data_IF_577789817030
#
_entry.id   IF_577789817030
#
_cell.length_a   1.000
_cell.length_b   1.000
_cell.length_c   1.000
_cell.angle_alpha   90.00
_cell.angle_beta   90.00
_cell.angle_gamma   90.00
#
_symmetry.space_group_name_H-M   'P 1'
#
loop_
_entity.id
_entity.type
_entity.pdbx_description
1 polymer ?
#
# COMPACT_ATOMS: atom_id res chain seq x y z
N UNK A 1 42.07 -15.34 -33.87
CA UNK A 1 41.14 -16.41 -34.00
C UNK A 1 40.52 -16.46 -32.35
N UNK A 2 39.52 -15.94 -31.76
CA UNK A 2 38.69 -15.89 -30.79
C UNK A 2 38.13 -16.75 -30.41
N UNK A 3 37.77 -17.58 -29.44
CA UNK A 3 36.66 -18.30 -29.46
C UNK A 3 35.01 -17.36 -29.10
N UNK A 4 34.10 -17.37 -29.70
CA UNK A 4 33.01 -16.95 -29.32
C UNK A 4 32.75 -17.88 -28.30
N UNK A 5 31.72 -17.23 -27.34
CA UNK A 5 31.29 -17.40 -25.90
C UNK A 5 29.96 -17.93 -26.34
N UNK A 6 29.05 -18.88 -26.75
CA UNK A 6 27.76 -18.76 -27.00
C UNK A 6 26.99 -18.92 -25.27
N UNK A 7 26.64 -17.73 -25.10
CA UNK A 7 25.29 -17.50 -24.06
C UNK A 7 24.73 -18.62 -24.08
N UNK A 8 24.47 -19.58 -23.13
CA UNK A 8 23.39 -20.60 -23.33
C UNK A 8 21.89 -19.72 -22.74
N UNK A 9 20.85 -19.68 -23.86
CA UNK A 9 19.48 -18.90 -23.61
C UNK A 9 18.91 -20.01 -22.91
N UNK A 10 18.51 -20.19 -21.43
CA UNK A 10 17.70 -20.96 -21.02
C UNK A 10 16.48 -20.60 -20.94
N UNK A 11 15.32 -21.32 -21.77
CA UNK A 11 13.93 -20.33 -21.96
C UNK A 11 13.87 -19.83 -20.19
N UNK A 12 13.24 -18.78 -20.44
CA UNK A 12 12.54 -18.33 -18.68
C UNK A 12 11.53 -19.40 -18.39
N UNK A 13 11.37 -20.16 -17.92
CA UNK A 13 10.02 -20.71 -17.31
C UNK A 13 9.11 -19.96 -16.82
N UNK A 14 8.34 -19.68 -17.12
CA UNK A 14 7.47 -18.55 -16.74
C UNK A 14 7.02 -19.09 -14.91
N UNK A 15 7.77 -19.34 -14.21
CA UNK A 15 7.43 -19.49 -12.95
C UNK A 15 6.13 -18.82 -12.35
N UNK A 16 5.63 -19.55 -12.01
CA UNK A 16 4.36 -19.27 -11.38
C UNK A 16 4.40 -18.55 -9.84
N UNK A 17 4.00 -17.79 -9.47
CA UNK A 17 3.91 -17.70 -7.70
C UNK A 17 3.52 -18.96 -6.77
N UNK A 18 2.61 -19.59 -7.82
CA UNK A 18 2.46 -20.96 -6.97
C UNK A 18 3.67 -22.11 -7.49
N UNK A 19 4.41 -22.07 -8.35
CA UNK A 19 5.07 -23.13 -8.31
C UNK A 19 6.75 -22.50 -7.47
N UNK A 20 6.73 -21.48 -7.05
CA UNK A 20 7.85 -20.87 -5.96
C UNK A 20 7.45 -21.13 -4.85
N UNK A 21 6.13 -20.99 -4.54
CA UNK A 21 5.40 -21.79 -3.00
C UNK A 21 4.94 -23.80 -2.76
N UNK A 22 5.37 -24.33 -4.29
CA UNK A 22 5.30 -25.63 -3.44
C UNK A 22 6.39 -26.01 -4.29
N UNK A 23 7.55 -25.28 -4.46
CA UNK A 23 8.70 -25.44 -4.53
C UNK A 23 9.14 -26.66 -3.21
N UNK A 24 9.52 -27.67 -3.48
CA UNK A 24 10.23 -28.69 -2.51
C UNK A 24 12.08 -27.74 -2.41
N UNK A 25 12.06 -27.19 -2.47
CA UNK A 25 13.81 -26.72 -1.99
C UNK A 25 13.80 -25.03 -0.81
N UNK A 26 12.61 -25.32 -0.79
CA UNK A 26 12.92 -24.38 0.89
C UNK A 26 11.65 -23.46 1.28
N UNK A 27 12.17 -23.02 2.74
CA UNK A 27 10.60 -22.31 3.37
C UNK A 27 10.09 -21.45 2.55
N UNK A 28 8.55 -21.55 2.65
CA UNK A 28 7.84 -20.50 2.41
C UNK A 28 7.88 -18.58 2.33
N UNK A 29 8.25 -18.38 1.38
CA UNK A 29 8.74 -16.96 2.14
C UNK A 29 8.23 -16.19 2.80
N UNK A 30 8.49 -15.06 3.27
CA UNK A 30 8.36 -14.25 4.16
C UNK A 30 7.81 -13.10 3.85
N UNK A 31 6.09 -12.24 4.05
CA UNK A 31 5.67 -11.53 3.08
C UNK A 31 5.26 -10.35 4.22
N UNK A 32 5.52 -9.21 4.23
CA UNK A 32 5.35 -8.23 4.63
C UNK A 32 3.98 -7.62 3.56
N UNK A 33 2.76 -7.13 4.05
CA UNK A 33 1.90 -6.56 3.50
C UNK A 33 1.35 -5.42 4.31
N UNK A 34 1.77 -4.25 3.45
CA UNK A 34 1.32 -2.86 3.50
C UNK A 34 0.08 -2.46 3.44
N UNK A 35 -0.56 -1.75 4.57
CA UNK A 35 -2.44 -1.70 4.10
C UNK A 35 -1.69 0.04 4.30
N UNK A 36 -2.02 0.75 2.93
CA UNK A 36 -1.87 2.23 3.78
C UNK A 36 -2.73 3.32 3.08
N UNK A 37 -3.20 4.01 3.37
CA UNK A 37 -4.18 4.76 2.36
C UNK A 37 -5.62 5.61 3.56
N UNK A 38 -6.45 6.32 3.06
CA UNK A 38 -7.74 6.78 3.45
C UNK A 38 -8.35 5.49 4.02
N UNK A 39 -8.74 5.67 5.60
CA UNK A 39 -9.52 4.83 5.98
C UNK A 39 -11.10 4.64 5.60
N UNK A 40 -11.45 4.58 4.17
CA UNK A 40 -13.26 5.60 3.99
C UNK A 40 -13.93 4.25 4.26
N UNK A 41 -13.28 3.06 4.12
CA UNK A 41 -14.38 1.65 4.11
C UNK A 41 -13.94 0.85 4.50
N UNK A 42 -12.38 0.87 5.16
CA UNK A 42 -12.23 -0.15 6.36
C UNK A 42 -12.38 -0.97 7.39
N UNK A 43 -13.14 0.26 8.07
CA UNK A 43 -14.57 -0.03 9.09
C UNK A 43 -15.41 -1.43 8.31
N UNK A 44 -15.55 -1.18 7.09
CA UNK A 44 -16.84 -1.73 6.61
C UNK A 44 -16.57 -3.58 6.70
N UNK A 45 -16.70 -4.36 7.16
CA UNK A 45 -16.78 -5.64 7.47
C UNK A 45 -16.48 -6.83 5.96
N UNK A 46 -17.56 -6.04 5.01
CA UNK A 46 -17.32 -6.60 3.95
C UNK A 46 -15.61 -6.57 3.54
N UNK A 47 -15.06 -5.33 3.95
CA UNK A 47 -14.06 -4.84 3.45
C UNK A 47 -12.64 -5.39 3.97
N UNK A 48 -12.48 -5.43 5.03
CA UNK A 48 -11.23 -6.25 5.76
C UNK A 48 -11.61 -7.79 6.02
N UNK A 49 -12.51 -8.67 5.69
CA UNK A 49 -13.36 -9.32 5.37
C UNK A 49 -12.86 -9.95 3.96
N UNK A 50 -12.74 -9.30 3.23
CA UNK A 50 -12.10 -9.19 1.59
C UNK A 50 -10.51 -9.53 1.46
N UNK A 51 -10.25 -8.77 2.57
CA UNK A 51 -8.76 -8.53 2.23
C UNK A 51 -8.24 -9.79 2.80
N UNK A 52 -8.87 -9.88 4.42
CA UNK A 52 -8.14 -11.00 4.97
C UNK A 52 -8.46 -12.46 3.98
N UNK A 53 -9.53 -12.57 3.75
CA UNK A 53 -10.12 -13.81 2.55
C UNK A 53 -9.01 -14.48 1.49
N UNK A 54 -8.63 -13.01 0.90
CA UNK A 54 -8.71 -13.15 -0.77
C UNK A 54 -7.53 -12.56 -1.06
N UNK A 55 -7.06 -12.00 -0.24
CA UNK A 55 -5.42 -10.94 -0.04
C UNK A 55 -4.52 -11.93 1.29
N UNK A 56 -5.00 -12.03 1.85
CA UNK A 56 -3.72 -12.53 3.37
C UNK A 56 -4.09 -14.24 2.81
N UNK A 57 -4.74 -15.22 3.35
CA UNK A 57 -5.15 -16.17 3.07
C UNK A 57 -5.18 -17.30 1.95
N UNK A 58 -4.70 -16.06 0.44
CA UNK A 58 -4.87 -17.26 -0.84
C UNK A 58 -3.49 -16.87 -1.06
N UNK A 59 -2.55 -16.16 -0.32
CA UNK A 59 -1.06 -15.76 -0.50
C UNK A 59 -0.41 -17.54 -0.31
N UNK A 60 -1.04 -18.10 0.40
CA UNK A 60 -0.05 -19.49 0.78
C UNK A 60 0.81 -19.38 1.82
N UNK A 61 1.60 -18.21 1.90
CA UNK A 61 2.54 -18.10 2.79
C UNK A 61 2.95 -17.51 3.89
N UNK A 62 3.47 -17.09 5.20
CA UNK A 62 3.67 -16.21 6.17
C UNK A 62 3.54 -14.90 5.74
N UNK A 63 2.28 -13.89 6.16
CA UNK A 63 2.00 -12.68 6.26
C UNK A 63 2.52 -11.75 7.27
N UNK A 64 3.06 -11.17 7.49
CA UNK A 64 2.97 -9.85 8.31
C UNK A 64 2.39 -8.79 8.07
N UNK A 65 1.23 -8.77 9.00
CA UNK A 65 0.41 -6.98 8.11
C UNK A 65 1.14 -5.74 8.86
N UNK A 66 0.81 -4.29 8.01
CA UNK A 66 1.17 -3.32 8.83
C UNK A 66 0.20 -2.46 8.12
N UNK A 67 -0.44 -1.46 8.97
CA UNK A 67 -1.32 -0.44 8.74
C UNK A 67 -1.20 0.38 8.97
N UNK A 68 -1.08 1.62 8.32
CA UNK A 68 -0.82 3.15 8.10
C UNK A 68 -2.22 4.04 7.61
N UNK A 69 -2.49 4.19 8.24
CA UNK A 69 -4.35 4.62 7.84
C UNK A 69 -4.56 6.33 8.37
N UNK A 70 -5.02 7.04 7.29
CA UNK A 70 -5.34 8.13 7.24
C UNK A 70 -7.22 8.40 7.66
N UNK A 71 -7.72 9.03 8.64
CA UNK A 71 -8.72 9.56 8.87
C UNK A 71 -9.19 11.15 7.63
N UNK A 72 -8.14 11.70 7.02
CA UNK A 72 -7.93 13.01 6.22
C UNK A 72 -7.94 12.19 5.09
N UNK A 73 -8.51 12.55 3.51
CA UNK A 73 -8.78 12.44 2.57
C UNK A 73 -8.61 13.86 1.54
N UNK A 74 -7.17 13.60 1.20
CA UNK A 74 -7.05 14.86 -0.20
C UNK A 74 -7.45 14.27 -1.28
N UNK A 75 -8.32 13.85 -2.03
CA UNK A 75 -8.44 13.34 -3.08
C UNK A 75 -7.76 14.30 -4.47
N UNK A 76 -7.10 14.35 -5.10
CA UNK A 76 -6.33 15.24 -6.08
C UNK A 76 -7.65 15.58 -7.36
N UNK A 77 -8.80 15.75 -6.74
CA UNK A 77 -10.33 16.53 -7.31
C UNK A 77 -10.38 17.96 -7.24
N UNK A 78 -10.18 18.50 -7.63
CA UNK A 78 -10.13 20.18 -7.84
C UNK A 78 -11.90 20.25 -7.75
N UNK A 79 -12.88 19.71 -7.72
CA UNK A 79 -14.32 19.80 -7.61
C UNK A 79 -14.67 19.90 -6.38
N UNK A 80 -15.03 21.27 -6.30
CA UNK A 80 -15.50 22.01 -5.15
C UNK A 80 -16.39 21.15 -4.20
N UNK A 81 -15.80 20.82 -2.97
CA UNK A 81 -16.81 20.09 -2.10
C UNK A 81 -16.08 18.89 -1.96
N UNK A 82 -15.51 18.62 -2.14
CA UNK A 82 -14.79 16.64 -1.73
C UNK A 82 -13.86 16.86 -0.36
N UNK A 83 -14.20 17.60 0.19
CA UNK A 83 -13.82 17.30 1.51
C UNK A 83 -14.89 16.43 2.45
N UNK A 84 -14.80 15.27 1.67
CA UNK A 84 -15.15 14.30 2.49
C UNK A 84 -14.55 13.41 3.83
N UNK A 85 -15.09 14.12 4.43
CA UNK A 85 -15.21 13.38 6.17
C UNK A 85 -15.09 12.04 6.11
N UNK A 86 -13.79 11.05 6.07
CA UNK A 86 -13.71 9.61 6.39
C UNK A 86 -14.34 9.27 7.35
N UNK A 87 -16.24 9.02 7.25
CA UNK A 87 -17.10 8.79 8.53
C UNK A 87 -16.32 7.42 9.71
N UNK A 88 -14.94 6.95 9.07
CA UNK A 88 -14.20 5.91 9.58
C UNK A 88 -13.94 6.40 10.97
N UNK A 89 -14.59 5.46 11.92
CA UNK A 89 -14.59 5.55 13.63
C UNK A 89 -12.88 5.20 13.90
N UNK A 90 -12.42 5.59 14.87
CA UNK A 90 -11.10 5.83 14.94
C UNK A 90 -11.23 4.21 16.49
N UNK A 91 -12.00 3.40 16.73
CA UNK A 91 -12.67 2.26 17.08
C UNK A 91 -13.24 1.23 16.31
N UNK A 92 -13.26 1.55 15.46
CA UNK A 92 -13.68 0.71 14.02
C UNK A 92 -12.88 0.39 13.44
N UNK A 93 -11.71 1.58 13.23
CA UNK A 93 -10.59 1.07 12.59
C UNK A 93 -9.51 0.26 13.32
N UNK A 94 -9.85 0.69 14.22
CA UNK A 94 -8.78 -0.96 15.43
C UNK A 94 -9.51 -2.08 15.74
N UNK A 95 -10.91 -2.30 15.64
CA UNK A 95 -11.28 -3.19 15.39
C UNK A 95 -10.96 -4.22 13.96
N UNK A 96 -11.38 -3.33 12.73
CA UNK A 96 -10.76 -4.14 11.66
C UNK A 96 -8.97 -4.46 11.40
N UNK A 97 -8.38 -3.38 11.87
CA UNK A 97 -7.16 -4.07 11.96
C UNK A 97 -7.23 -5.30 12.16
N UNK A 98 -7.50 -5.68 13.61
CA UNK A 98 -7.74 -7.07 14.52
C UNK A 98 -7.95 -8.03 13.30
N UNK A 99 -8.92 -7.80 12.64
CA UNK A 99 -9.86 -8.51 12.07
C UNK A 99 -8.76 -9.03 10.80
N UNK A 100 -8.00 -8.36 9.91
CA UNK A 100 -6.98 -8.39 8.96
C UNK A 100 -5.74 -9.23 9.70
N UNK A 101 -5.79 -9.10 11.29
CA UNK A 101 -4.47 -9.42 11.78
C UNK A 101 -3.26 -8.73 11.70
N UNK A 102 -3.53 -7.05 11.38
CA UNK A 102 -2.22 -5.86 11.65
C UNK A 102 -1.31 -6.04 13.06
N UNK A 103 0.12 -6.35 12.69
CA UNK A 103 0.95 -6.18 13.51
C UNK A 103 0.99 -5.31 14.37
N UNK A 104 1.37 -4.19 13.33
CA UNK A 104 1.38 -2.33 13.85
C UNK A 104 0.38 -1.55 13.03
N UNK A 105 -0.26 -0.74 13.46
CA UNK A 105 -1.32 0.27 13.13
C UNK A 105 -0.96 1.85 13.50
N UNK A 106 -0.71 2.15 12.73
CA UNK A 106 -0.36 3.93 13.14
C UNK A 106 -1.64 4.46 12.20
N UNK A 107 -2.70 5.19 13.17
CA UNK A 107 -3.65 6.37 12.04
C UNK A 107 -3.38 7.83 12.84
N UNK A 108 -3.64 8.53 11.47
CA UNK A 108 -3.40 9.62 11.35
C UNK A 108 -4.23 10.72 11.24
N UNK A 109 -4.76 11.57 12.19
CA UNK A 109 -6.03 12.20 11.82
C UNK A 109 -5.98 13.75 10.74
N UNK A 110 -5.61 13.31 9.48
CA UNK A 110 -5.19 14.15 8.52
C UNK A 110 -4.84 13.57 6.72
N UNK A 111 -5.22 13.87 5.83
CA UNK A 111 -4.91 13.52 5.03
C UNK A 111 -3.33 13.11 4.62
N UNK A 112 -2.32 14.04 4.85
CA UNK A 112 -0.84 14.20 4.53
C UNK A 112 -0.29 15.41 5.58
N UNK A 113 1.00 15.57 5.84
CA UNK A 113 1.92 16.06 6.43
C UNK A 113 2.37 17.09 5.17
N UNK A 114 2.19 18.65 5.92
CA UNK A 114 3.04 19.40 4.95
C UNK A 114 4.17 18.93 4.38
N UNK A 115 4.40 19.30 2.76
CA UNK A 115 6.05 19.09 2.15
C UNK A 115 6.80 19.30 2.78
N UNK A 116 7.99 18.30 3.02
CA UNK A 116 8.96 19.91 3.76
C UNK A 116 9.69 20.96 2.87
N UNK A 117 9.81 22.13 3.10
CA UNK A 117 10.41 22.99 2.48
C UNK A 117 11.62 22.74 1.72
N UNK A 118 11.85 22.80 0.25
CA UNK A 118 13.00 22.36 -0.60
C UNK A 118 13.91 23.68 -0.66
N UNK A 119 14.99 24.32 -0.84
CA UNK A 119 15.54 25.41 -0.41
C UNK A 119 15.61 25.89 -1.55
N UNK A 120 15.68 24.76 -2.89
CA UNK A 120 16.31 24.40 -4.22
C UNK A 120 14.98 25.35 -5.00
N UNK A 121 13.81 25.04 -4.40
CA UNK A 121 12.48 25.28 -4.72
C UNK A 121 11.40 25.94 -3.91
N UNK A 122 11.41 27.29 -3.71
CA UNK A 122 10.99 27.77 -2.41
C UNK A 122 9.64 27.88 -2.64
N UNK A 123 8.73 28.41 -4.07
CA UNK A 123 7.67 27.83 -4.44
C UNK A 123 7.40 26.51 -5.41
N UNK A 124 6.28 26.18 -5.01
CA UNK A 124 5.77 24.99 -6.38
C UNK A 124 5.05 25.90 -6.89
N UNK A 125 5.17 25.73 -8.51
CA UNK A 125 3.99 26.46 -9.44
C UNK A 125 3.19 25.44 -9.56
N UNK A 126 2.22 25.39 -9.10
CA UNK A 126 0.76 25.23 -9.26
C UNK A 126 -0.09 26.03 -10.39
N UNK A 127 -0.63 25.03 -11.05
CA UNK A 127 -1.66 26.15 -12.08
C UNK A 127 -2.71 25.68 -11.29
N UNK A 128 -3.10 26.84 -10.93
CA UNK A 128 -4.58 26.61 -10.21
C UNK A 128 -5.81 26.67 -11.21
N UNK A 129 -5.88 27.08 -12.31
CA UNK A 129 -6.57 26.85 -13.25
C UNK A 129 -6.28 25.83 -14.43
N UNK A 130 -6.12 24.93 -14.45
CA UNK A 130 -6.27 24.20 -15.29
C UNK A 130 -7.45 22.72 -15.33
N UNK A 131 -8.65 23.17 -16.05
CA UNK A 131 -9.61 22.09 -15.50
C UNK A 131 -9.52 20.87 -16.41
N UNK A 132 -8.64 20.81 -17.39
CA UNK A 132 -8.43 19.65 -18.07
C UNK A 132 -6.93 18.76 -17.45
N UNK A 133 -6.29 19.44 -16.65
CA UNK A 133 -4.89 19.05 -16.09
C UNK A 133 -4.91 18.24 -15.36
N UNK A 134 -5.40 16.60 -15.07
CA UNK A 134 -5.13 16.11 -13.93
C UNK A 134 -4.18 16.31 -13.21
N UNK A 135 -3.04 16.39 -13.40
CA UNK A 135 -1.72 16.83 -12.88
C UNK A 135 -1.11 17.46 -11.81
N UNK A 136 -1.69 18.86 -12.62
CA UNK A 136 -0.46 20.38 -12.31
C UNK A 136 -1.67 21.31 -10.89
N UNK A 137 -2.86 20.23 -10.52
CA UNK A 137 -2.92 20.89 -9.60
C UNK A 137 -2.82 21.03 -8.40
N UNK A 138 -3.17 21.49 -7.00
CA UNK A 138 -2.93 21.82 -5.54
C UNK A 138 -2.94 20.47 -5.30
N UNK A 139 -4.48 20.01 -5.47
CA UNK A 139 -5.13 19.02 -5.00
C UNK A 139 -4.60 17.67 -5.56
N UNK A 140 -3.93 17.87 -7.00
CA UNK A 140 -3.26 16.39 -7.07
C UNK A 140 -1.76 16.05 -6.43
N UNK A 141 -0.99 17.40 -6.24
CA UNK A 141 -0.18 17.18 -5.58
C UNK A 141 0.06 16.84 -4.30
N UNK A 142 -1.21 17.73 -3.41
CA UNK A 142 -1.56 16.96 -2.19
C UNK A 142 -2.12 15.27 -1.85
N UNK A 143 -2.78 14.91 -2.51
CA UNK A 143 -2.95 13.68 -3.25
C UNK A 143 -1.68 12.39 -3.45
N UNK A 144 -1.03 13.10 -4.13
CA UNK A 144 0.56 12.18 -4.27
C UNK A 144 1.57 12.26 -3.19
N UNK A 145 1.04 13.52 -2.30
CA UNK A 145 2.10 13.32 -1.04
C UNK A 145 1.32 12.26 0.19
N UNK A 146 -0.03 12.63 0.33
CA UNK A 146 -0.90 11.32 0.54
C UNK A 146 -0.37 9.94 0.20
N UNK A 147 0.17 9.67 -0.89
CA UNK A 147 0.27 8.02 -1.16
C UNK A 147 2.08 7.89 -0.82
N UNK A 148 2.75 8.89 -0.89
CA UNK A 148 4.10 8.58 -0.91
C UNK A 148 4.14 8.77 0.79
N UNK A 149 3.53 9.62 1.28
CA UNK A 149 3.63 9.47 2.74
C UNK A 149 2.79 8.07 3.31
N UNK A 150 2.58 7.81 2.76
CA UNK A 150 1.89 5.99 3.24
C UNK A 150 3.10 5.30 2.87
N UNK A 151 3.37 4.89 1.60
CA UNK A 151 4.91 4.38 1.82
C UNK A 151 5.82 4.21 2.41
N UNK A 152 6.16 5.03 2.58
CA UNK A 152 7.05 5.98 3.63
C UNK A 152 7.13 5.35 4.66
N UNK A 153 5.67 5.53 5.20
CA UNK A 153 5.40 5.17 6.68
C UNK A 153 5.48 3.63 6.95
N UNK A 154 4.83 2.88 5.92
CA UNK A 154 5.42 1.71 6.33
C UNK A 154 5.96 0.49 6.05
N UNK A 155 7.14 1.33 4.89
CA UNK A 155 8.42 1.02 4.30
C UNK A 155 9.57 1.23 6.13
N UNK A 156 9.03 2.06 6.73
CA UNK A 156 9.38 2.07 8.13
C UNK A 156 9.11 1.50 8.98
N UNK A 157 7.82 1.23 9.09
CA UNK A 157 6.93 -0.20 10.42
C UNK A 157 7.62 -0.84 9.71
N UNK A 158 8.06 -1.69 8.85
CA UNK A 158 8.99 -3.18 7.93
C UNK A 158 9.42 -2.83 8.95
N UNK A 159 11.04 -2.31 8.42
CA UNK A 159 12.68 -1.79 8.72
C UNK A 159 12.32 -1.89 10.01
N UNK A 160 11.49 -1.29 11.00
CA UNK A 160 11.96 -1.74 12.38
C UNK A 160 11.41 -3.41 12.45
N UNK A 161 10.19 -3.56 12.11
CA UNK A 161 9.87 -4.80 12.56
C UNK A 161 11.36 -6.15 12.09
N UNK A 162 11.97 -6.09 11.45
CA UNK A 162 12.56 -6.97 10.65
C UNK A 162 14.15 -6.07 11.52
N UNK A 163 14.33 -5.15 11.87
CA UNK A 163 15.42 -4.72 12.76
C UNK A 163 15.19 -5.36 14.33
N UNK A 164 13.85 -5.42 15.15
CA UNK A 164 13.47 -6.21 16.26
C UNK A 164 13.34 -7.59 15.98
N UNK A 165 13.02 -8.25 14.75
CA UNK A 165 13.31 -9.36 14.73
C UNK A 165 14.20 -10.13 14.51
N UNK A 166 15.41 -9.51 13.34
CA UNK A 166 16.59 -10.13 13.04
C UNK A 166 16.52 -10.52 12.06
N UNK A 167 14.94 -10.59 11.37
CA UNK A 167 14.49 -11.70 10.24
C UNK A 167 13.99 -10.60 9.04
N UNK A 168 14.37 -10.55 7.80
CA UNK A 168 13.82 -9.86 6.82
C UNK A 168 12.58 -10.42 6.45
N UNK A 169 11.80 -9.72 5.50
CA UNK A 169 10.83 -10.31 4.55
C UNK A 169 11.40 -10.23 3.41
N UNK A 170 11.10 -11.32 2.48
CA UNK A 170 11.60 -11.60 1.22
C UNK A 170 10.91 -10.47 -0.21
N UNK A 171 9.65 -10.36 0.49
CA UNK A 171 8.78 -9.38 -0.30
C UNK A 171 7.94 -8.54 0.34
N UNK A 172 7.46 -7.57 -0.18
CA UNK A 172 6.73 -6.20 0.44
C UNK A 172 5.63 -6.08 -0.91
N UNK A 173 4.27 -6.24 -0.32
CA UNK A 173 3.30 -6.17 -1.05
C UNK A 173 2.47 -5.18 -0.75
N UNK A 174 2.05 -4.09 -1.43
CA UNK A 174 1.17 -2.95 -1.08
C UNK A 174 0.06 -2.86 -1.14
N UNK A 175 -0.99 -2.68 -0.21
CA UNK A 175 -2.46 -2.98 -0.62
C UNK A 175 -3.46 -1.55 -0.22
N UNK A 176 -4.32 -1.03 -0.67
CA UNK A 176 -5.41 0.14 -0.15
C UNK A 176 -6.03 -0.46 0.74
N UNK A 177 -6.65 0.26 1.64
CA UNK A 177 -7.69 0.05 2.57
C UNK A 177 -9.14 -0.41 2.09
N UNK A 178 -9.51 0.41 0.96
CA UNK A 178 -10.73 -0.33 0.45
C UNK A 178 -11.04 -1.48 -1.08
N UNK A 179 -9.86 -2.16 -0.74
CA UNK A 179 -9.58 -3.01 -1.22
C UNK A 179 -10.99 -4.08 -1.00
N UNK A 180 -11.50 -4.54 -2.34
CA UNK A 180 -13.15 -5.81 -2.08
C UNK A 180 -12.69 -6.49 -3.50
N UNK A 181 -13.10 -7.68 -3.22
CA UNK A 181 -13.30 -8.79 -4.51
C UNK A 181 -14.83 -8.80 -4.45
N UNK A 182 -15.28 -8.79 -5.58
CA UNK A 182 -16.95 -9.16 -6.10
C UNK A 182 -16.36 -10.67 -6.92
N UNK A 183 -17.30 -11.48 -6.60
CA UNK A 183 -17.25 -12.82 -6.99
C UNK A 183 -18.17 -12.72 -7.87
N UNK A 184 -17.90 -12.53 -9.34
CA UNK A 184 -19.07 -12.63 -10.41
C UNK A 184 -19.21 -13.94 -11.11
N UNK A 185 -19.56 -14.98 -10.12
CA UNK A 185 -20.28 -16.24 -10.65
C UNK A 185 -21.89 -16.48 -10.62
N UNK A 186 -22.79 -15.43 -11.44
CA UNK A 186 -23.99 -15.96 -11.50
C UNK A 186 -24.05 -16.80 -12.92
#
# INVERSE_FOLDING_TARGET
MAPQRQLRTTPCVEDSIASMLCSPWGPPPKIALCIAGAARTFENALVHRSIKENLIDRLGAPVTTFAFLKLGDARGDDRLNFNSRIDANQAGIVQASWAVGVERLEIKNASHNAPPLCPAYPTYKTTEQCPTCHVDSVAHQQSLLGQLEGRAKCFKMISEHESRTQSRFDWVLTARPDLTWCNSTL
#
